data_IF_113927395443
#
_entry.id   IF_113927395443
#
_cell.length_a   1.000
_cell.length_b   1.000
_cell.length_c   1.000
_cell.angle_alpha   90.00
_cell.angle_beta   90.00
_cell.angle_gamma   90.00
#
_symmetry.space_group_name_H-M   'P 1'
#
loop_
_entity.id
_entity.type
_entity.pdbx_description
1 polymer ?
#
# COMPACT_ATOMS: atom_id res chain seq x y z
N UNK A 1 -26.27 3.95 15.74
CA UNK A 1 -25.08 5.19 15.59
C UNK A 1 -25.04 5.33 14.63
N UNK A 2 -24.87 7.40 14.24
CA UNK A 2 -24.52 7.14 12.89
C UNK A 2 -23.23 8.18 13.10
N UNK A 3 -22.29 7.37 12.63
CA UNK A 3 -20.51 7.71 12.61
C UNK A 3 -20.90 8.76 11.52
N UNK A 4 -20.11 10.07 11.65
CA UNK A 4 -19.91 11.35 11.22
C UNK A 4 -18.63 10.70 10.50
N UNK A 5 -18.68 10.21 9.24
CA UNK A 5 -17.13 10.31 8.26
C UNK A 5 -16.61 11.85 8.60
N UNK A 6 -14.90 11.58 9.12
CA UNK A 6 -14.39 12.70 8.96
C UNK A 6 -13.02 12.62 8.23
N UNK A 7 -12.59 12.90 7.31
CA UNK A 7 -11.54 13.06 6.58
C UNK A 7 -9.98 13.78 6.98
N UNK A 8 -9.09 12.80 7.49
CA UNK A 8 -7.58 13.33 7.79
C UNK A 8 -6.77 13.67 6.89
N UNK A 9 -6.65 14.83 7.14
CA UNK A 9 -6.14 15.40 5.97
C UNK A 9 -4.51 15.86 6.44
N UNK A 10 -3.88 15.85 5.92
CA UNK A 10 -2.08 16.57 6.17
C UNK A 10 -1.33 14.95 6.69
N UNK A 11 -1.76 13.84 7.56
CA UNK A 11 -1.25 12.94 7.70
C UNK A 11 -0.10 12.57 6.86
N UNK A 12 1.37 12.68 7.07
CA UNK A 12 2.44 12.26 6.67
C UNK A 12 3.19 11.23 6.92
N UNK A 13 3.12 9.64 6.30
CA UNK A 13 3.88 8.94 7.58
C UNK A 13 5.08 9.25 8.00
N UNK A 14 5.76 9.93 7.29
CA UNK A 14 7.15 10.55 8.33
C UNK A 14 6.68 10.88 10.10
N UNK A 15 6.05 11.28 9.82
CA UNK A 15 5.68 11.84 11.41
C UNK A 15 5.00 10.76 12.21
N UNK A 16 5.16 9.50 11.68
CA UNK A 16 4.66 8.56 12.77
C UNK A 16 5.56 7.09 12.58
N UNK A 17 6.55 7.69 11.70
CA UNK A 17 8.04 6.70 11.92
C UNK A 17 8.43 6.30 13.41
N UNK A 18 8.86 5.08 13.33
CA UNK A 18 9.88 5.09 14.36
C UNK A 18 11.12 5.87 14.29
N UNK A 19 12.12 6.52 14.97
CA UNK A 19 13.38 7.84 14.32
C UNK A 19 14.38 6.79 14.07
N UNK A 20 14.46 5.45 14.64
CA UNK A 20 15.54 4.83 13.86
C UNK A 20 15.40 4.00 12.53
N UNK A 21 14.11 4.36 12.40
CA UNK A 21 13.73 3.78 10.82
C UNK A 21 13.43 4.63 10.02
N UNK A 22 13.47 6.22 10.16
CA UNK A 22 13.65 7.25 9.83
C UNK A 22 15.44 7.32 9.46
N UNK A 23 16.24 7.51 10.16
CA UNK A 23 18.02 7.42 10.17
C UNK A 23 18.30 6.40 8.94
N UNK A 24 18.18 4.79 9.29
CA UNK A 24 17.92 4.05 8.47
C UNK A 24 17.51 4.11 6.99
N UNK A 25 16.33 4.60 6.78
CA UNK A 25 16.17 4.98 5.30
C UNK A 25 16.64 5.99 5.05
N UNK A 26 17.35 7.23 5.22
CA UNK A 26 17.77 8.65 5.06
C UNK A 26 19.18 7.92 4.74
N UNK A 27 19.76 6.88 5.83
CA UNK A 27 21.54 6.58 5.23
C UNK A 27 21.04 5.54 4.21
N UNK A 28 20.19 4.78 3.95
CA UNK A 28 20.65 3.90 2.76
C UNK A 28 19.83 5.01 1.29
N UNK A 29 19.11 5.95 1.52
CA UNK A 29 19.37 7.26 0.28
C UNK A 29 20.29 7.68 0.04
N UNK A 30 21.67 7.56 0.63
CA UNK A 30 22.53 9.10 0.71
C UNK A 30 23.52 7.42 -0.23
N UNK A 31 23.20 6.43 -0.70
CA UNK A 31 24.21 5.76 -1.16
C UNK A 31 23.49 5.37 -3.48
N UNK A 32 24.52 6.59 -4.06
CA UNK A 32 24.39 6.68 -5.46
C UNK A 32 23.65 5.31 -6.09
N UNK A 33 22.75 5.26 -6.57
CA UNK A 33 22.65 4.42 -7.65
C UNK A 33 21.74 3.05 -7.21
N UNK A 34 22.12 3.08 -5.81
CA UNK A 34 21.42 2.23 -4.70
C UNK A 34 19.48 1.95 -4.84
N UNK A 35 19.03 2.97 -5.68
CA UNK A 35 17.22 3.34 -5.56
C UNK A 35 17.58 2.51 -7.20
N UNK A 36 18.21 3.15 -7.80
CA UNK A 36 18.28 2.45 -9.51
C UNK A 36 18.12 1.14 -9.51
N UNK A 37 19.06 0.52 -8.51
CA UNK A 37 18.84 -1.21 -8.46
C UNK A 37 18.31 -1.74 -7.94
N UNK A 38 17.56 -0.85 -6.60
CA UNK A 38 16.54 -1.57 -5.91
C UNK A 38 15.16 -1.56 -6.75
N UNK A 39 15.14 -0.67 -7.86
CA UNK A 39 13.69 -0.46 -8.77
C UNK A 39 14.03 -1.27 -9.75
N UNK A 40 15.17 -1.81 -10.22
CA UNK A 40 15.49 -2.37 -11.68
C UNK A 40 15.16 -4.12 -11.10
N UNK A 41 15.71 -4.26 -10.40
CA UNK A 41 15.42 -5.73 -9.10
C UNK A 41 14.19 -5.98 -8.68
N UNK A 42 14.13 -5.24 -8.32
CA UNK A 42 12.39 -5.56 -7.34
C UNK A 42 11.09 -4.92 -8.00
N UNK A 43 11.19 -4.09 -9.25
CA UNK A 43 10.46 -3.71 -10.31
C UNK A 43 9.31 -4.97 -10.93
N UNK A 44 10.03 -5.93 -11.42
CA UNK A 44 9.77 -6.63 -12.30
C UNK A 44 9.51 -8.02 -11.40
N UNK A 45 9.97 -8.41 -10.51
CA UNK A 45 9.86 -9.48 -9.77
C UNK A 45 9.25 -9.09 -8.24
N UNK A 46 9.05 -8.21 -8.21
CA UNK A 46 8.25 -7.88 -6.93
C UNK A 46 6.51 -7.82 -7.30
N UNK A 47 6.02 -7.22 -8.75
CA UNK A 47 5.28 -7.34 -9.36
C UNK A 47 4.51 -8.95 -9.47
N UNK A 48 5.13 -9.40 -10.26
CA UNK A 48 4.75 -10.93 -10.25
C UNK A 48 4.97 -11.63 -9.34
N UNK A 49 5.66 -11.59 -8.17
CA UNK A 49 5.23 -12.23 -6.78
C UNK A 49 4.11 -11.61 -6.44
N UNK A 50 3.76 -10.11 -5.78
CA UNK A 50 2.62 -9.36 -5.26
C UNK A 50 1.61 -10.39 -5.73
N UNK A 51 1.47 -10.21 -7.30
CA UNK A 51 -0.25 -10.74 -8.14
C UNK A 51 -0.42 -12.07 -7.54
N UNK A 52 0.92 -13.04 -7.45
CA UNK A 52 0.92 -14.25 -7.49
C UNK A 52 0.45 -14.44 -5.62
N UNK A 53 0.98 -13.62 -4.58
CA UNK A 53 0.51 -14.00 -3.23
C UNK A 53 -0.56 -13.54 -3.12
N UNK A 54 -1.13 -12.34 -3.94
CA UNK A 54 -2.64 -12.06 -3.81
C UNK A 54 -3.59 -12.84 -4.38
N UNK A 55 -3.75 -13.22 -5.58
CA UNK A 55 -4.04 -14.19 -5.74
C UNK A 55 -4.17 -15.69 -4.84
N UNK A 56 -3.05 -16.23 -4.93
CA UNK A 56 -3.03 -17.51 -3.62
C UNK A 56 -3.45 -16.70 -2.56
N UNK A 57 -3.07 -16.02 -1.94
CA UNK A 57 -3.77 -16.20 -0.50
C UNK A 57 -5.38 -15.27 -0.19
N UNK A 58 -5.75 -14.27 -1.07
CA UNK A 58 -6.51 -13.83 -1.30
C UNK A 58 -8.25 -14.16 -1.78
N UNK A 59 -9.38 -13.61 -1.42
CA UNK A 59 -10.62 -13.72 -2.09
C UNK A 59 -10.84 -12.95 -3.32
N UNK A 60 -11.42 -13.39 -4.14
CA UNK A 60 -11.59 -12.26 -5.18
C UNK A 60 -12.91 -11.47 -4.64
N UNK A 61 -12.95 -10.02 -4.81
CA UNK A 61 -14.14 -9.63 -4.78
C UNK A 61 -14.36 -9.03 -5.98
N UNK A 62 -15.68 -9.35 -6.32
CA UNK A 62 -16.24 -8.42 -7.61
C UNK A 62 -17.73 -8.35 -7.32
N UNK A 63 -18.21 -7.79 -8.96
CA UNK A 63 -20.17 -7.75 -8.95
C UNK A 63 -20.38 -9.19 -8.37
N UNK A 64 -19.60 -10.31 -9.17
CA UNK A 64 -20.57 -11.66 -9.30
C UNK A 64 -19.91 -12.30 -8.09
N UNK A 65 -18.80 -11.80 -7.23
CA UNK A 65 -18.29 -12.70 -6.04
C UNK A 65 -18.60 -11.99 -5.15
N UNK A 66 -19.05 -12.11 -4.11
CA UNK A 66 -19.02 -11.32 -2.52
C UNK A 66 -19.99 -9.92 -3.09
N UNK A 67 -20.82 -9.71 -3.86
CA UNK A 67 -21.11 -8.60 -4.10
C UNK A 67 -21.47 -7.35 -3.01
N UNK A 68 -21.68 -7.55 -1.88
CA UNK A 68 -21.66 -6.57 -1.07
C UNK A 68 -20.86 -6.05 -0.43
N UNK A 69 -19.86 -6.79 -0.60
CA UNK A 69 -18.66 -6.62 -0.45
C UNK A 69 -17.53 -5.29 -1.32
N UNK A 70 -18.10 -6.25 -2.37
CA UNK A 70 -17.67 -5.22 -3.43
C UNK A 70 -17.95 -3.85 -3.62
N UNK A 71 -19.88 -3.54 -3.42
CA UNK A 71 -20.52 -2.71 -3.00
C UNK A 71 -19.93 -1.50 -1.98
N UNK A 72 -19.52 -2.04 -0.70
CA UNK A 72 -18.76 -1.66 0.17
C UNK A 72 -17.34 -0.87 -0.10
N UNK A 73 -16.21 -1.65 -0.77
CA UNK A 73 -14.96 -1.52 -1.74
C UNK A 73 -15.34 0.14 -2.46
N UNK A 74 -16.09 0.08 -3.02
CA UNK A 74 -16.67 0.97 -4.11
C UNK A 74 -16.88 2.12 -3.40
N UNK A 75 -17.79 2.15 -2.53
CA UNK A 75 -18.12 3.00 -1.75
C UNK A 75 -17.20 3.80 -1.07
N UNK A 76 -16.17 3.14 -0.55
CA UNK A 76 -15.26 3.23 -0.08
C UNK A 76 -14.05 4.17 -0.59
N UNK A 77 -14.24 3.48 -1.66
CA UNK A 77 -13.27 4.49 -3.03
C UNK A 77 -13.57 5.73 -3.28
N UNK A 78 -14.62 6.33 -3.14
CA UNK A 78 -15.23 7.10 -3.89
C UNK A 78 -15.01 8.41 -3.05
N UNK A 79 -14.19 7.88 -1.66
CA UNK A 79 -13.78 9.58 -0.62
C UNK A 79 -12.43 9.72 -1.17
#
# INVERSE_FOLDING_TARGET
MNLSKQALIGLKADRFRHPLDLQATNTLKQLPGVDIAIRSVLGSVAEQFFYLNNIASSVLVSEKQLPHLHKLLIEACEI
#
